data_IF_863759527007
#
_entry.id   IF_863759527007
#
_cell.length_a   1.000
_cell.length_b   1.000
_cell.length_c   1.000
_cell.angle_alpha   90.00
_cell.angle_beta   90.00
_cell.angle_gamma   90.00
#
_symmetry.space_group_name_H-M   'P 1'
#
loop_
_entity.id
_entity.type
_entity.pdbx_description
1 polymer ?
#
# COMPACT_ATOMS: atom_id res chain seq x y z
N UNK A 1 -16.29 -72.04 -45.36
CA UNK A 1 -16.33 -73.45 -44.84
C UNK A 1 -15.60 -73.71 -43.67
N UNK A 2 -17.01 -74.36 -42.81
CA UNK A 2 -16.33 -75.46 -41.54
C UNK A 2 -16.07 -74.69 -40.66
N UNK A 3 -17.25 -74.19 -39.51
CA UNK A 3 -16.86 -75.54 -38.50
C UNK A 3 -15.99 -74.85 -37.62
N UNK A 4 -16.38 -75.04 -36.13
CA UNK A 4 -17.31 -75.23 -35.01
C UNK A 4 -17.16 -75.65 -33.88
N UNK A 5 -17.91 -74.67 -32.77
CA UNK A 5 -18.29 -75.69 -31.80
C UNK A 5 -16.73 -75.58 -30.52
N UNK A 6 -17.37 -75.14 -29.28
CA UNK A 6 -18.07 -75.74 -28.32
C UNK A 6 -16.92 -76.34 -26.98
N UNK A 7 -17.03 -76.12 -26.05
CA UNK A 7 -18.11 -76.28 -24.85
C UNK A 7 -17.36 -76.22 -23.36
N UNK A 8 -18.10 -75.70 -22.56
CA UNK A 8 -18.17 -76.16 -21.04
C UNK A 8 -16.96 -76.16 -20.41
N UNK A 9 -16.77 -75.18 -18.95
CA UNK A 9 -16.64 -75.36 -17.64
C UNK A 9 -17.00 -74.45 -16.77
N UNK A 10 -17.68 -74.73 -15.98
CA UNK A 10 -18.31 -74.22 -14.90
C UNK A 10 -17.24 -73.96 -13.88
N UNK A 11 -16.56 -73.00 -12.61
CA UNK A 11 -16.07 -73.68 -12.11
C UNK A 11 -16.31 -72.19 -10.93
N UNK A 12 -17.16 -72.69 -9.74
CA UNK A 12 -17.70 -71.49 -8.70
C UNK A 12 -16.53 -71.46 -7.96
N UNK A 13 -15.64 -70.92 -7.67
CA UNK A 13 -14.76 -70.59 -6.51
C UNK A 13 -15.38 -69.35 -5.77
N UNK A 14 -16.17 -69.24 -4.89
CA UNK A 14 -16.53 -68.60 -3.76
C UNK A 14 -15.06 -67.85 -2.55
N UNK A 15 -14.34 -66.76 -2.69
CA UNK A 15 -13.46 -66.74 -1.68
C UNK A 15 -13.80 -65.03 -1.34
N UNK A 16 -14.14 -65.27 -0.05
CA UNK A 16 -14.35 -64.42 0.89
C UNK A 16 -13.03 -63.88 1.23
N UNK A 17 -13.13 -63.08 1.23
CA UNK A 17 -11.64 -62.04 1.26
C UNK A 17 -12.33 -60.95 2.09
N UNK A 18 -12.14 -60.85 3.52
CA UNK A 18 -12.17 -59.95 4.44
C UNK A 18 -11.41 -58.61 4.10
N UNK A 19 -11.62 -57.50 3.07
CA UNK A 19 -11.04 -56.39 2.94
C UNK A 19 -11.17 -55.71 4.10
N UNK A 20 -10.14 -55.27 4.74
CA UNK A 20 -10.25 -54.08 5.44
C UNK A 20 -10.31 -52.72 4.50
N UNK A 21 -11.11 -51.82 5.11
CA UNK A 21 -11.41 -50.62 4.72
C UNK A 21 -10.39 -49.75 5.03
N UNK A 22 -9.45 -49.60 4.52
CA UNK A 22 -8.06 -48.06 4.95
C UNK A 22 -8.77 -46.99 4.39
N UNK A 23 -9.34 -46.48 5.14
CA UNK A 23 -9.85 -45.08 5.15
C UNK A 23 -8.40 -43.78 4.86
N UNK A 24 -8.93 -43.51 3.20
CA UNK A 24 -8.26 -42.56 2.82
C UNK A 24 -7.83 -41.29 4.00
N UNK A 25 -6.77 -41.07 4.38
CA UNK A 25 -6.12 -40.38 5.15
C UNK A 25 -6.52 -39.11 4.53
N UNK A 26 -7.17 -38.04 5.45
CA UNK A 26 -7.31 -36.45 5.05
C UNK A 26 -6.33 -35.78 4.37
N UNK A 27 -6.12 -35.80 3.35
CA UNK A 27 -5.31 -34.51 2.64
C UNK A 27 -6.00 -33.44 2.67
N UNK A 28 -5.90 -32.77 4.12
CA UNK A 28 -6.21 -31.63 4.09
C UNK A 28 -5.14 -30.64 2.97
N UNK A 29 -6.36 -30.59 1.95
CA UNK A 29 -5.80 -29.59 0.91
C UNK A 29 -5.34 -27.68 0.96
N UNK A 30 -4.25 -27.78 1.89
CA UNK A 30 -4.10 -26.77 2.12
C UNK A 30 -4.41 -26.00 0.55
N UNK A 31 -5.86 -24.61 0.86
CA UNK A 31 -6.18 -24.05 0.04
C UNK A 31 -4.94 -23.27 0.35
N UNK A 32 -4.57 -22.39 -0.71
CA UNK A 32 -3.42 -21.36 -0.83
C UNK A 32 -4.11 -19.67 -0.44
N UNK A 33 -3.79 -19.78 0.84
CA UNK A 33 -4.36 -18.58 1.45
C UNK A 33 -3.92 -16.90 0.49
N UNK A 34 -4.93 -16.95 -0.67
CA UNK A 34 -4.93 -15.54 -1.33
C UNK A 34 -4.65 -14.63 0.04
N UNK A 35 -3.48 -13.71 -0.64
CA UNK A 35 -2.78 -12.55 0.53
C UNK A 35 -4.47 -11.76 0.86
N UNK A 36 -5.07 -11.69 1.68
CA UNK A 36 -5.89 -10.80 2.32
C UNK A 36 -5.69 -9.34 1.66
N UNK A 37 -6.23 -8.91 0.59
CA UNK A 37 -6.13 -7.41 0.39
C UNK A 37 -6.62 -7.08 1.26
N UNK A 38 -5.63 -5.97 2.29
CA UNK A 38 -6.39 -5.38 3.59
C UNK A 38 -6.80 -3.79 3.13
N UNK A 39 -7.54 -4.00 3.51
CA UNK A 39 -8.98 -2.94 3.31
C UNK A 39 -8.68 -1.98 4.24
N UNK A 40 -8.69 -0.64 3.48
CA UNK A 40 -7.90 0.66 3.91
C UNK A 40 -9.08 0.59 5.56
N UNK A 41 -8.40 1.04 6.66
CA UNK A 41 -8.79 1.13 7.71
C UNK A 41 -9.48 2.25 7.97
N UNK A 42 -10.44 2.78 8.00
CA UNK A 42 -10.99 4.29 8.61
C UNK A 42 -10.36 5.19 9.21
N UNK A 43 -9.69 6.14 9.23
CA UNK A 43 -8.26 6.88 9.54
C UNK A 43 -6.80 6.75 9.06
N UNK A 44 -6.55 5.50 8.49
CA UNK A 44 -5.69 5.50 7.70
C UNK A 44 -5.19 6.70 6.65
N UNK A 45 -3.75 7.49 6.83
CA UNK A 45 -3.61 8.20 5.91
C UNK A 45 -2.88 7.03 4.41
N UNK A 46 -3.06 7.68 3.16
CA UNK A 46 -2.57 6.85 2.18
C UNK A 46 -1.60 7.89 1.59
N UNK A 47 -0.39 7.96 1.58
CA UNK A 47 0.70 8.42 0.97
C UNK A 47 0.44 8.10 -0.61
N UNK A 48 0.66 9.15 -1.29
CA UNK A 48 -0.02 9.01 -2.90
C UNK A 48 0.98 9.82 -3.78
N UNK A 49 1.13 9.63 -4.73
CA UNK A 49 2.27 10.14 -5.83
C UNK A 49 1.77 9.77 -7.32
N UNK A 50 2.11 10.58 -7.84
CA UNK A 50 2.00 10.47 -10.02
C UNK A 50 2.26 9.06 -10.13
N UNK A 51 1.37 8.68 -10.63
CA UNK A 51 1.02 7.47 -11.61
C UNK A 51 2.51 6.91 -12.41
N UNK A 52 2.94 7.68 -13.17
CA UNK A 52 4.70 7.91 -13.72
C UNK A 52 5.79 8.00 -12.73
N UNK A 53 5.58 7.95 -10.92
CA UNK A 53 6.46 7.43 -10.29
C UNK A 53 6.37 6.66 -9.96
N UNK A 54 7.79 5.69 -10.50
CA UNK A 54 8.45 4.59 -9.88
C UNK A 54 8.32 3.94 -8.36
N UNK A 55 8.44 4.89 -7.54
CA UNK A 55 8.81 4.47 -6.31
C UNK A 55 7.72 3.75 -5.24
N UNK A 56 7.49 2.59 -4.82
CA UNK A 56 6.47 1.95 -4.57
C UNK A 56 6.52 1.64 -2.95
N UNK A 57 7.85 2.38 -2.58
CA UNK A 57 7.54 2.03 -0.84
C UNK A 57 9.08 3.17 -0.45
N UNK A 58 8.60 3.80 0.82
CA UNK A 58 9.45 4.97 1.24
C UNK A 58 9.38 4.11 2.81
N UNK A 59 10.38 4.54 3.23
CA UNK A 59 10.96 4.85 4.77
C UNK A 59 10.27 6.09 5.76
N UNK A 60 9.99 5.71 6.15
CA UNK A 60 9.27 7.02 7.11
C UNK A 60 10.09 8.03 7.40
N UNK A 61 11.77 7.77 7.42
CA UNK A 61 12.74 8.76 7.40
C UNK A 61 13.07 9.29 6.10
N UNK A 62 12.19 8.99 5.07
CA UNK A 62 12.69 8.78 3.43
C UNK A 62 11.62 10.29 3.46
N UNK A 63 10.34 9.49 3.93
CA UNK A 63 8.97 10.69 3.87
C UNK A 63 9.51 11.78 4.99
N UNK A 64 9.98 11.66 6.17
CA UNK A 64 10.25 13.16 6.80
C UNK A 64 11.90 13.95 5.60
N UNK A 65 12.30 13.35 4.92
CA UNK A 65 13.19 14.14 4.23
C UNK A 65 12.73 14.89 2.77
N UNK A 66 11.69 13.82 2.14
CA UNK A 66 10.35 15.04 1.31
C UNK A 66 9.59 15.72 1.47
N UNK A 67 9.08 15.49 3.19
CA UNK A 67 8.17 16.62 3.79
C UNK A 67 8.98 17.62 4.30
N UNK A 68 9.96 17.33 4.63
CA UNK A 68 10.75 18.72 5.15
C UNK A 68 11.48 19.43 3.53
N UNK A 69 11.50 19.06 2.80
CA UNK A 69 12.19 19.19 1.34
C UNK A 69 13.79 19.22 1.46
N UNK A 70 14.13 18.53 2.33
CA UNK A 70 15.73 18.38 2.40
C UNK A 70 16.39 17.13 1.22
N UNK A 71 14.77 16.43 0.82
CA UNK A 71 15.16 15.76 -0.34
C UNK A 71 14.25 16.20 -1.38
N UNK A 72 14.53 17.04 -2.02
CA UNK A 72 14.10 17.70 -3.64
C UNK A 72 13.98 16.81 -5.09
N UNK A 73 14.77 15.60 -4.85
CA UNK A 73 14.59 15.07 -6.09
C UNK A 73 14.46 13.39 -5.33
N UNK A 74 13.18 12.98 -6.59
CA UNK A 74 13.36 11.56 -6.68
C UNK A 74 14.31 10.66 -7.47
N UNK A 75 14.84 9.51 -7.22
CA UNK A 75 15.43 8.14 -7.58
C UNK A 75 16.08 8.54 -8.89
N UNK A 76 15.14 9.40 -9.93
CA UNK A 76 15.15 9.18 -11.35
C UNK A 76 15.40 10.52 -11.70
N UNK A 77 15.68 11.49 -10.82
CA UNK A 77 16.56 12.95 -10.91
C UNK A 77 15.32 13.97 -11.19
N UNK A 78 13.75 13.52 -10.92
CA UNK A 78 12.89 14.48 -11.25
C UNK A 78 12.59 14.61 -9.86
N UNK A 79 12.37 16.07 -9.96
CA UNK A 79 12.18 16.95 -9.14
C UNK A 79 11.12 16.67 -8.07
N UNK A 80 10.83 16.66 -6.85
CA UNK A 80 10.28 16.99 -5.99
C UNK A 80 8.88 17.91 -5.81
N UNK A 81 7.71 17.54 -5.89
CA UNK A 81 6.42 18.79 -5.25
C UNK A 81 5.69 18.19 -4.44
N UNK A 82 5.96 18.59 -3.20
CA UNK A 82 5.25 18.57 -2.01
C UNK A 82 4.02 18.87 -2.08
N UNK A 83 2.46 18.44 -1.41
CA UNK A 83 1.95 19.03 -1.34
C UNK A 83 1.19 18.85 0.45
N UNK A 84 0.77 19.68 0.85
CA UNK A 84 -0.03 19.19 2.28
C UNK A 84 -1.27 20.03 2.23
N UNK A 85 -1.96 19.51 3.37
CA UNK A 85 -2.88 19.91 3.59
C UNK A 85 -3.20 21.83 3.95
N UNK A 86 -4.13 22.42 4.16
CA UNK A 86 -4.12 23.54 4.59
C UNK A 86 -3.51 23.31 6.23
N UNK A 87 -3.72 24.40 7.15
CA UNK A 87 -3.36 24.08 8.77
C UNK A 87 -4.92 24.15 9.24
N UNK A 88 -4.78 23.46 10.13
CA UNK A 88 -6.13 23.26 10.39
C UNK A 88 -6.88 21.80 10.27
N UNK A 89 -6.06 21.22 9.09
CA UNK A 89 -6.92 20.01 8.47
C UNK A 89 -6.24 19.00 9.70
N UNK A 90 -6.68 18.28 9.94
CA UNK A 90 -6.55 16.64 10.93
C UNK A 90 -5.84 15.81 10.26
N UNK A 91 -5.60 15.97 8.94
CA UNK A 91 -4.76 15.26 8.20
C UNK A 91 -3.02 15.41 7.95
N UNK A 92 -3.52 17.19 7.87
CA UNK A 92 -1.90 17.72 8.36
C UNK A 92 -1.43 17.77 9.39
N UNK A 93 -2.64 17.64 10.58
CA UNK A 93 -2.09 17.84 11.84
C UNK A 93 -0.94 16.72 12.46
N UNK A 94 -1.63 15.10 11.69
CA UNK A 94 -1.35 13.71 11.91
C UNK A 94 0.30 13.71 10.71
N UNK A 95 0.69 14.57 9.64
CA UNK A 95 1.95 14.30 9.11
C UNK A 95 2.78 15.00 9.41
N UNK A 96 2.35 16.39 10.31
CA UNK A 96 3.02 17.13 11.19
C UNK A 96 3.79 16.72 12.41
N UNK A 97 3.04 15.75 13.14
CA UNK A 97 2.97 14.81 13.86
C UNK A 97 4.21 13.99 13.97
N UNK A 98 3.37 12.43 12.89
CA UNK A 98 3.64 11.24 12.33
C UNK A 98 4.75 11.67 11.52
N UNK A 99 5.29 12.44 10.58
CA UNK A 99 6.20 12.16 9.67
C UNK A 99 7.33 13.21 10.09
N UNK A 100 6.93 14.73 10.56
CA UNK A 100 7.72 15.25 10.69
C UNK A 100 8.25 15.68 11.82
N UNK A 101 7.50 15.21 13.25
CA UNK A 101 7.99 15.04 13.84
C UNK A 101 7.61 16.55 15.23
N UNK A 102 6.82 17.10 14.34
CA UNK A 102 6.46 18.23 14.95
C UNK A 102 4.93 18.48 15.37
N UNK A 103 4.86 19.22 16.45
CA UNK A 103 3.46 19.02 17.59
C UNK A 103 2.74 20.29 16.70
N UNK A 104 3.24 21.05 16.44
CA UNK A 104 2.26 22.94 15.74
C UNK A 104 2.56 22.93 14.53
N UNK A 105 1.44 23.54 13.61
CA UNK A 105 1.95 24.14 12.54
C UNK A 105 2.84 25.07 12.54
N UNK A 106 3.04 26.32 13.25
CA UNK A 106 3.88 27.02 13.92
C UNK A 106 5.05 26.65 13.45
N UNK A 107 5.79 25.14 14.08
CA UNK A 107 7.10 24.72 14.37
C UNK A 107 7.66 24.35 12.84
N UNK A 108 6.54 23.78 11.93
CA UNK A 108 6.76 23.87 10.72
C UNK A 108 7.04 24.92 10.05
N UNK A 109 6.13 25.97 10.04
CA UNK A 109 6.71 27.35 9.38
C UNK A 109 7.86 28.00 9.41
N UNK A 110 8.40 27.87 11.00
CA UNK A 110 9.22 28.44 11.51
C UNK A 110 10.55 27.40 10.87
N UNK A 111 10.73 26.26 10.81
CA UNK A 111 11.52 25.39 10.06
C UNK A 111 11.43 25.69 9.05
N UNK A 112 10.57 26.00 7.81
CA UNK A 112 10.18 26.55 6.51
C UNK A 112 11.41 28.23 6.25
N UNK A 113 10.85 28.90 7.27
CA UNK A 113 11.29 30.72 7.21
C UNK A 113 12.58 30.45 7.60
N UNK A 114 13.33 29.77 8.91
CA UNK A 114 14.50 29.86 9.28
C UNK A 114 15.14 29.42 7.90
N UNK A 115 15.18 28.08 6.96
CA UNK A 115 15.74 26.98 5.78
C UNK A 115 15.77 28.18 4.76
N UNK A 116 14.80 29.29 4.55
CA UNK A 116 15.14 30.57 3.48
C UNK A 116 15.94 31.22 3.84
N UNK A 117 15.74 31.92 5.17
CA UNK A 117 17.11 32.88 5.71
C UNK A 117 18.30 32.62 5.73
N UNK A 118 18.55 31.03 5.52
CA UNK A 118 20.19 30.60 5.51
C UNK A 118 20.37 29.93 4.34
N UNK A 119 19.84 30.75 3.16
CA UNK A 119 20.17 30.17 1.58
C UNK A 119 19.91 28.94 0.88
N UNK A 120 19.67 28.33 1.48
CA UNK A 120 18.74 26.88 1.44
C UNK A 120 17.25 26.87 0.59
N UNK A 121 17.66 26.94 -0.63
CA UNK A 121 16.49 26.54 -1.59
C UNK A 121 15.80 26.00 -1.08
N UNK A 122 14.79 25.84 -0.81
CA UNK A 122 13.99 24.84 -0.10
C UNK A 122 12.58 25.35 -0.82
N UNK A 123 12.10 24.48 -1.73
CA UNK A 123 10.57 24.63 -2.02
C UNK A 123 9.59 24.08 -1.14
N UNK A 124 8.59 25.60 -0.88
CA UNK A 124 8.26 25.32 0.52
C UNK A 124 6.88 24.36 -0.16
N UNK A 125 6.53 23.18 0.88
CA UNK A 125 5.20 22.51 0.50
C UNK A 125 3.96 23.74 -0.23
N UNK A 126 3.05 22.67 -1.38
CA UNK A 126 1.91 23.40 -1.66
C UNK A 126 0.76 23.18 -0.75
N UNK A 127 0.11 24.16 -0.39
CA UNK A 127 -0.80 24.00 0.77
C UNK A 127 -2.28 23.72 0.03
N UNK A 128 -3.16 22.89 -0.29
CA UNK A 128 -4.22 22.62 -0.65
C UNK A 128 -5.45 22.34 0.22
N UNK A 129 -6.97 22.45 -0.10
CA UNK A 129 -8.00 23.09 0.64
C UNK A 129 -8.66 22.15 0.79
N UNK A 130 -8.68 21.07 -0.39
CA UNK A 130 -9.28 19.75 0.15
C UNK A 130 -8.59 18.14 -0.61
N UNK A 131 -9.01 17.19 0.41
CA UNK A 131 -8.56 15.68 -0.73
C UNK A 131 -8.67 15.90 -2.09
N UNK A 132 -9.65 15.87 -2.78
CA UNK A 132 -10.16 16.18 -4.50
C UNK A 132 -8.78 17.37 -5.02
N UNK A 133 -8.40 18.28 -4.08
CA UNK A 133 -7.26 19.04 -5.06
C UNK A 133 -5.92 18.53 -5.03
N UNK A 134 -5.80 17.52 -3.83
CA UNK A 134 -4.27 16.93 -3.13
C UNK A 134 -4.49 15.73 -4.66
N UNK A 135 -6.02 14.88 -4.30
CA UNK A 135 -5.35 14.17 -5.83
C UNK A 135 -5.08 14.80 -6.85
N UNK A 136 -6.49 15.40 -7.18
CA UNK A 136 -5.82 16.27 -8.77
C UNK A 136 -4.53 17.00 -8.71
N UNK A 137 -3.79 17.57 -8.24
CA UNK A 137 -3.00 18.06 -7.74
C UNK A 137 -1.68 16.70 -8.41
N UNK A 138 -1.96 16.09 -7.26
CA UNK A 138 -0.68 14.69 -7.58
C UNK A 138 -1.02 14.23 -8.50
N UNK A 139 -1.99 13.77 -9.56
CA UNK A 139 -2.19 13.32 -10.22
C UNK A 139 -1.94 14.21 -11.93
N UNK A 140 -1.90 15.16 -11.63
CA UNK A 140 -1.26 15.96 -12.90
C UNK A 140 0.19 16.54 -12.97
N UNK A 141 0.35 16.79 -12.21
CA UNK A 141 2.00 17.26 -11.35
C UNK A 141 2.69 16.17 -11.34
N UNK A 142 3.81 15.41 -12.97
CA UNK A 142 4.83 14.62 -12.47
C UNK A 142 5.82 15.26 -11.19
N UNK A 143 6.14 14.06 -10.74
CA UNK A 143 6.85 14.35 -9.22
C UNK A 143 6.50 14.60 -8.11
N UNK A 144 5.15 14.94 -7.83
CA UNK A 144 4.11 14.87 -6.92
C UNK A 144 4.14 13.85 -5.79
N UNK A 145 4.23 14.34 -4.53
CA UNK A 145 3.77 13.72 -3.30
C UNK A 145 2.64 14.36 -2.96
N UNK A 146 1.71 13.49 -1.97
CA UNK A 146 1.08 14.24 -1.29
C UNK A 146 0.57 13.11 -0.14
N UNK A 147 -0.69 13.10 0.29
CA UNK A 147 -1.80 12.31 1.45
C UNK A 147 -2.82 12.63 1.55
N UNK A 148 -3.90 11.38 1.65
CA UNK A 148 -4.90 11.73 1.69
C UNK A 148 -5.86 10.89 2.71
N UNK A 149 -7.03 10.39 3.23
CA UNK A 149 -7.52 9.75 3.54
C UNK A 149 -7.31 8.06 2.87
N UNK A 150 -6.82 7.03 3.52
CA UNK A 150 -6.84 5.50 2.36
C UNK A 150 -8.64 5.39 1.74
N UNK A 151 -9.37 5.84 2.60
CA UNK A 151 -10.79 5.65 1.89
C UNK A 151 -11.16 7.01 0.82
N UNK A 152 -10.22 8.24 0.47
CA UNK A 152 -11.25 8.47 -0.35
C UNK A 152 -9.34 8.60 -1.52
N UNK A 153 -9.26 7.55 -1.50
CA UNK A 153 -7.83 7.20 -3.22
C UNK A 153 -8.58 6.79 -4.11
N UNK A 154 -8.10 7.63 -4.91
CA UNK A 154 -8.99 7.32 -6.55
C UNK A 154 -7.84 6.58 -7.37
N UNK A 155 -8.32 6.02 -8.33
CA UNK A 155 -7.25 5.50 -9.05
C UNK A 155 -6.56 6.43 -9.87
N UNK A 156 -6.81 7.67 -10.03
CA UNK A 156 -5.98 8.75 -10.99
C UNK A 156 -4.43 8.96 -10.40
N UNK A 157 -4.15 8.38 -8.90
CA UNK A 157 -3.08 8.54 -8.46
C UNK A 157 -2.48 7.02 -8.00
N UNK A 158 -1.11 7.16 -7.58
CA UNK A 158 -0.70 5.89 -7.10
C UNK A 158 -0.25 5.84 -5.47
N UNK A 159 -0.64 4.79 -4.84
CA UNK A 159 -0.24 4.81 -3.35
C UNK A 159 0.86 4.09 -2.82
N UNK A 160 2.03 4.15 -2.70
CA UNK A 160 3.28 3.99 -1.68
C UNK A 160 3.43 3.77 -0.62
N UNK A 161 3.80 2.39 -0.24
CA UNK A 161 3.90 1.68 1.15
C UNK A 161 4.96 2.43 2.15
N UNK A 162 4.84 2.64 3.53
CA UNK A 162 5.63 2.92 4.46
C UNK A 162 6.04 1.93 5.26
N UNK A 163 7.44 2.00 5.06
CA UNK A 163 7.94 0.81 6.36
C UNK A 163 7.51 -0.33 5.48
N UNK A 164 7.64 -0.64 3.87
CA UNK A 164 7.04 -1.80 3.54
C UNK A 164 5.55 -2.15 3.66
N UNK A 165 4.28 -1.30 4.19
CA UNK A 165 2.98 -1.18 4.94
C UNK A 165 2.39 -0.42 4.04
N UNK A 166 0.94 -0.54 3.50
CA UNK A 166 0.23 -0.35 3.15
C UNK A 166 -0.95 0.39 4.12
N UNK A 167 -1.80 1.33 3.71
CA UNK A 167 -2.99 1.25 4.56
C UNK A 167 -3.94 0.07 5.08
N UNK A 168 -3.93 -0.31 5.82
CA UNK A 168 -5.01 -1.32 6.35
C UNK A 168 -3.94 -1.98 6.74
N UNK A 169 -2.62 -2.64 6.69
CA UNK A 169 -1.75 -3.74 7.21
C UNK A 169 -1.89 -3.01 8.61
N UNK A 170 -1.79 -4.62 9.38
CA UNK A 170 -1.40 -4.10 10.63
C UNK A 170 0.13 -3.77 11.06
N UNK A 171 -0.05 -2.59 11.85
CA UNK A 171 1.43 -2.31 12.35
C UNK A 171 1.59 -0.67 11.39
N UNK A 172 0.71 -0.81 10.37
CA UNK A 172 0.23 0.89 9.50
C UNK A 172 0.31 1.96 10.85
N UNK A 173 1.61 2.68 10.53
CA UNK A 173 1.76 3.63 11.36
C UNK A 173 1.34 5.50 11.33
N UNK A 174 0.52 5.35 10.03
CA UNK A 174 -0.17 6.42 9.59
C UNK A 174 -1.37 6.78 9.41
N UNK A 175 -2.04 7.10 11.24
CA UNK A 175 -3.02 6.83 11.24
C UNK A 175 -3.44 8.34 12.07
N UNK A 176 -5.12 8.64 11.43
CA UNK A 176 -5.61 9.49 12.33
C UNK A 176 -6.10 9.11 14.08
N UNK A 177 -6.01 9.55 14.90
CA UNK A 177 -6.70 9.45 15.89
C UNK A 177 -7.06 10.87 16.74
#
# INVERSE_FOLDING_TARGET
MFRAKQIFSTLLIVILVSGSVLAPANAVERVPRLPLLSTPQRGDLAIIVHKSNPVQNLTMAELRQYFLAERNHWSTQQKTRVAMREPGAPERDAVLRLICGMNRDQDFTTYFLRAKFSEQVIDEPRNLDSSADMIKFVANVSGAIGYVRADEVDPSVRVIKVDNLAPGDPGYKLTLH
#
